data_IF_858550715640
#
_entry.id   IF_858550715640
#
_cell.length_a   1.000
_cell.length_b   1.000
_cell.length_c   1.000
_cell.angle_alpha   90.00
_cell.angle_beta   90.00
_cell.angle_gamma   90.00
#
_symmetry.space_group_name_H-M   'P 1'
#
loop_
_entity.id
_entity.type
_entity.pdbx_description
1 polymer ?
#
# COMPACT_ATOMS: atom_id res chain seq x y z
N UNK A 1 7.10 -15.28 17.26
CA UNK A 1 5.52 -14.93 16.76
C UNK A 1 4.49 -16.20 17.38
N UNK A 2 4.97 -17.56 17.75
CA UNK A 2 3.78 -18.38 18.44
C UNK A 2 3.57 -18.52 19.67
N UNK A 3 4.84 -17.71 20.49
CA UNK A 3 4.67 -17.46 21.80
C UNK A 3 3.35 -15.89 21.78
N UNK A 4 3.73 -15.22 21.36
CA UNK A 4 2.40 -13.88 21.01
C UNK A 4 1.32 -14.72 21.32
N UNK A 5 0.98 -15.54 20.43
CA UNK A 5 -0.11 -15.94 19.55
C UNK A 5 -0.96 -16.91 20.92
N UNK A 6 -0.12 -17.93 21.44
CA UNK A 6 -0.45 -18.32 22.53
C UNK A 6 -0.41 -17.73 23.61
N UNK A 7 0.17 -16.40 23.76
CA UNK A 7 -0.36 -15.42 24.93
C UNK A 7 -1.51 -14.75 24.98
N UNK A 8 -1.86 -14.55 23.74
CA UNK A 8 -2.97 -13.46 23.33
C UNK A 8 -4.38 -14.40 23.20
N UNK A 9 -3.94 -15.90 23.20
CA UNK A 9 -5.13 -16.93 23.88
C UNK A 9 -5.68 -17.28 24.90
N UNK A 10 -4.52 -17.01 25.89
CA UNK A 10 -4.62 -17.15 27.34
C UNK A 10 -5.07 -15.79 28.07
N UNK A 11 -4.66 -14.35 27.46
CA UNK A 11 -5.34 -13.43 27.98
C UNK A 11 -6.58 -13.41 27.76
N UNK A 12 -7.58 -13.89 26.14
CA UNK A 12 -8.62 -13.80 25.81
C UNK A 12 -9.59 -15.00 26.58
N UNK A 13 -9.06 -16.35 27.04
CA UNK A 13 -9.88 -16.98 28.06
C UNK A 13 -9.89 -16.66 29.29
N UNK A 14 -8.82 -15.58 29.91
CA UNK A 14 -8.74 -14.82 31.09
C UNK A 14 -10.04 -14.26 31.11
N UNK A 15 -10.43 -13.28 30.07
CA UNK A 15 -11.52 -11.88 29.93
C UNK A 15 -12.60 -13.15 29.92
N UNK A 16 -13.05 -13.53 29.24
CA UNK A 16 -14.06 -14.35 29.30
C UNK A 16 -14.52 -15.26 30.29
N UNK A 17 -13.51 -16.00 30.69
CA UNK A 17 -13.84 -16.45 32.93
C UNK A 17 -14.33 -15.27 33.60
N UNK A 18 -13.51 -14.06 33.47
CA UNK A 18 -13.96 -12.95 34.45
C UNK A 18 -15.65 -12.28 34.09
N UNK A 19 -15.89 -12.11 32.59
CA UNK A 19 -17.41 -12.35 32.26
C UNK A 19 -18.63 -12.89 32.72
N UNK A 20 -18.06 -14.62 32.36
CA UNK A 20 -18.87 -15.30 33.05
C UNK A 20 -19.27 -15.52 34.76
N UNK A 21 -17.50 -15.18 35.34
CA UNK A 21 -18.03 -14.80 36.71
C UNK A 21 -18.61 -13.71 37.34
N UNK A 22 -18.45 -12.49 36.49
CA UNK A 22 -19.36 -11.03 36.56
C UNK A 22 -21.17 -11.70 36.35
N UNK A 23 -21.37 -12.42 35.52
CA UNK A 23 -22.73 -12.68 35.05
C UNK A 23 -23.01 -13.56 35.84
N UNK A 24 -22.93 -14.48 36.40
CA UNK A 24 -23.04 -15.18 37.60
C UNK A 24 -23.22 -15.03 39.08
N UNK A 25 -22.64 -13.68 39.11
CA UNK A 25 -22.70 -13.25 40.31
C UNK A 25 -21.62 -13.50 40.95
N UNK A 26 -20.51 -14.52 41.13
CA UNK A 26 -19.24 -15.39 41.55
C UNK A 26 -18.46 -13.99 42.17
N UNK A 27 -18.28 -13.09 41.30
CA UNK A 27 -17.33 -11.62 41.53
C UNK A 27 -18.21 -10.69 41.68
N UNK A 28 -17.76 -10.13 43.29
CA UNK A 28 -17.98 -8.39 43.37
C UNK A 28 -17.70 -7.74 41.77
N UNK A 29 -19.24 -7.10 41.71
CA UNK A 29 -18.87 -6.42 40.16
C UNK A 29 -17.67 -5.04 40.07
N UNK A 30 -17.42 -4.46 41.32
CA UNK A 30 -16.10 -3.49 41.14
C UNK A 30 -14.89 -3.99 40.98
N UNK A 31 -14.74 -5.16 41.69
CA UNK A 31 -13.27 -5.90 41.20
C UNK A 31 -13.18 -6.62 40.09
N UNK A 32 -14.41 -6.88 39.71
CA UNK A 32 -14.46 -7.52 37.88
C UNK A 32 -14.24 -6.92 37.24
N UNK A 33 -14.67 -5.93 37.12
CA UNK A 33 -14.67 -4.71 35.90
C UNK A 33 -13.40 -3.97 36.26
N UNK A 34 -12.55 -3.75 37.22
CA UNK A 34 -11.08 -3.09 37.38
C UNK A 34 -10.52 -5.05 36.79
N UNK A 35 -10.48 -5.82 36.68
CA UNK A 35 -10.06 -7.03 36.19
C UNK A 35 -9.96 -6.61 35.04
N UNK A 36 -11.14 -7.29 34.26
CA UNK A 36 -11.38 -6.38 32.65
C UNK A 36 -10.73 -5.31 32.09
N UNK A 37 -10.70 -4.53 32.87
CA UNK A 37 -10.16 -3.35 32.42
C UNK A 37 -8.64 -3.46 32.02
N UNK A 38 -8.04 -4.19 33.29
CA UNK A 38 -6.86 -4.87 33.29
C UNK A 38 -6.32 -6.15 32.18
N UNK A 39 -7.29 -6.43 32.24
CA UNK A 39 -7.05 -7.72 31.20
C UNK A 39 -7.11 -7.31 29.49
N UNK A 40 -8.50 -6.32 29.49
CA UNK A 40 -8.42 -5.69 27.59
C UNK A 40 -7.70 -4.70 27.40
N UNK A 41 -6.87 -4.52 28.44
CA UNK A 41 -5.36 -3.50 28.60
C UNK A 41 -4.10 -4.41 27.86
N UNK A 42 -4.09 -5.77 28.29
CA UNK A 42 -3.10 -6.29 28.04
C UNK A 42 -3.18 -7.28 26.74
N UNK A 43 -4.52 -7.30 26.87
CA UNK A 43 -5.04 -8.08 25.53
C UNK A 43 -5.00 -6.80 24.06
N UNK A 44 -5.40 -5.55 24.20
CA UNK A 44 -4.68 -4.49 23.46
C UNK A 44 -3.34 -4.24 22.76
N UNK A 45 -2.50 -4.55 23.77
CA UNK A 45 -1.19 -4.27 24.32
C UNK A 45 -0.51 -5.35 23.13
N UNK A 46 -1.00 -6.85 23.56
CA UNK A 46 -0.63 -7.72 22.93
C UNK A 46 -0.52 -7.88 21.05
N UNK A 47 -1.75 -7.35 21.07
CA UNK A 47 -2.18 -7.63 19.86
C UNK A 47 -1.24 -6.50 18.99
N UNK A 48 -1.29 -5.42 19.74
CA UNK A 48 -0.32 -4.62 19.16
C UNK A 48 0.79 -4.98 18.73
N UNK A 49 1.61 -5.49 19.89
CA UNK A 49 2.71 -6.24 19.36
C UNK A 49 2.93 -7.38 18.30
N UNK A 50 1.65 -8.17 18.73
CA UNK A 50 1.78 -8.88 17.41
C UNK A 50 1.64 -8.30 15.70
N UNK A 51 0.88 -7.64 15.72
CA UNK A 51 0.69 -6.72 14.94
C UNK A 51 2.12 -6.23 14.28
N UNK A 52 2.96 -5.68 15.14
CA UNK A 52 4.36 -4.92 14.87
C UNK A 52 5.43 -6.03 14.37
N UNK A 53 4.97 -7.38 15.12
CA UNK A 53 6.14 -8.30 14.41
C UNK A 53 6.07 -9.10 12.79
N UNK A 54 4.38 -9.45 13.36
CA UNK A 54 3.67 -9.44 12.11
C UNK A 54 4.20 -8.61 10.80
N UNK A 55 4.20 -7.57 10.78
CA UNK A 55 4.63 -6.67 9.64
C UNK A 55 5.74 -6.55 9.39
N UNK A 56 6.74 -6.47 10.67
CA UNK A 56 8.23 -6.85 10.58
C UNK A 56 8.55 -8.15 9.84
N UNK A 57 8.03 -9.14 10.05
CA UNK A 57 8.05 -10.81 9.31
C UNK A 57 7.58 -10.86 7.95
N UNK A 58 6.85 -9.75 7.55
CA UNK A 58 6.46 -9.51 5.99
C UNK A 58 6.28 -8.19 5.51
N UNK A 59 7.40 -7.84 5.28
CA UNK A 59 7.64 -6.56 4.86
C UNK A 59 7.10 -6.51 3.67
N UNK A 60 6.52 -7.15 2.27
CA UNK A 60 6.02 -7.11 1.16
C UNK A 60 4.36 -6.71 1.75
N UNK A 61 3.77 -7.22 3.01
CA UNK A 61 2.67 -6.75 3.29
C UNK A 61 3.07 -5.20 4.02
N UNK A 62 3.64 -4.58 4.59
CA UNK A 62 4.26 -3.51 4.86
C UNK A 62 4.38 -2.67 3.20
N UNK A 63 3.29 -1.78 2.79
CA UNK A 63 3.60 -1.38 1.65
C UNK A 63 5.06 -0.78 1.32
N UNK A 64 4.97 -0.85 -0.07
CA UNK A 64 6.28 -0.36 -0.29
C UNK A 64 6.15 1.16 -0.17
N UNK A 65 7.63 1.38 0.53
CA UNK A 65 8.13 2.65 1.01
C UNK A 65 7.84 3.80 0.30
N UNK A 66 7.68 3.49 -1.17
CA UNK A 66 7.06 4.75 -2.05
C UNK A 66 5.82 4.97 -2.27
N UNK A 67 5.16 3.91 -1.83
CA UNK A 67 3.71 4.75 -1.21
C UNK A 67 3.49 5.55 -0.13
N UNK A 68 4.25 5.54 0.89
CA UNK A 68 3.90 6.25 1.73
C UNK A 68 5.33 7.91 1.53
N UNK A 69 6.08 7.15 0.70
CA UNK A 69 6.80 9.03 0.29
C UNK A 69 5.54 9.67 -0.65
N UNK A 70 5.01 8.58 -1.40
CA UNK A 70 4.25 9.69 -2.52
C UNK A 70 2.99 10.41 -1.66
N UNK A 71 2.24 9.56 -0.78
CA UNK A 71 1.32 10.36 0.38
C UNK A 71 1.48 11.72 0.97
N UNK A 72 3.20 11.59 0.79
CA UNK A 72 3.41 13.08 1.27
C UNK A 72 4.15 14.25 0.39
N UNK A 73 4.29 13.73 -1.03
CA UNK A 73 4.12 14.39 -1.66
C UNK A 73 3.20 15.02 -2.36
N UNK A 74 3.61 16.51 -2.61
CA UNK A 74 2.75 16.95 -3.27
C UNK A 74 3.03 16.75 -5.07
N UNK A 75 1.91 16.38 -5.51
CA UNK A 75 2.67 16.02 -7.47
C UNK A 75 1.80 17.51 -8.17
N UNK A 76 2.32 17.86 -8.92
CA UNK A 76 2.17 19.04 -10.14
C UNK A 76 0.71 17.78 -11.40
N UNK A 77 -0.12 18.47 -11.51
CA UNK A 77 -0.67 17.84 -12.67
C UNK A 77 -0.26 16.83 -13.84
N UNK A 78 0.75 17.51 -14.07
CA UNK A 78 1.62 17.25 -15.52
C UNK A 78 2.61 16.05 -14.71
N UNK A 79 2.57 15.65 -13.52
CA UNK A 79 3.64 14.85 -13.06
C UNK A 79 2.83 13.59 -12.66
N UNK A 80 1.62 13.83 -12.18
CA UNK A 80 0.54 13.20 -12.02
C UNK A 80 0.23 12.03 -13.36
N UNK A 81 0.39 12.64 -14.59
CA UNK A 81 0.54 12.09 -16.29
C UNK A 81 1.69 11.43 -16.53
N UNK A 82 2.70 12.00 -16.08
CA UNK A 82 4.16 10.85 -15.92
C UNK A 82 4.09 9.96 -15.72
N UNK A 83 3.58 10.00 -14.24
CA UNK A 83 3.15 9.14 -13.38
C UNK A 83 2.11 7.83 -13.98
N UNK A 84 1.16 8.30 -14.91
CA UNK A 84 0.20 7.08 -15.47
C UNK A 84 0.95 6.83 -16.51
N UNK A 85 1.49 8.02 -17.32
CA UNK A 85 2.57 7.30 -18.46
C UNK A 85 3.41 6.29 -18.64
N UNK A 86 4.18 6.24 -17.36
CA UNK A 86 5.19 5.27 -16.71
C UNK A 86 4.32 3.92 -16.59
N UNK A 87 3.63 3.94 -16.35
CA UNK A 87 2.59 2.85 -15.80
C UNK A 87 2.25 1.90 -16.85
N UNK A 88 1.39 2.73 -18.15
CA UNK A 88 1.12 2.20 -19.46
C UNK A 88 2.78 1.63 -19.71
N UNK A 89 3.50 2.48 -19.74
CA UNK A 89 5.06 1.49 -20.31
C UNK A 89 5.37 0.34 -19.38
N UNK A 90 5.28 0.17 -18.70
CA UNK A 90 5.46 -0.85 -17.83
C UNK A 90 4.54 -1.75 -17.96
N UNK A 91 3.00 -1.83 -18.31
CA UNK A 91 1.94 -2.69 -19.01
C UNK A 91 2.69 -3.05 -20.36
N UNK A 92 3.04 -2.47 -21.09
CA UNK A 92 3.35 -2.41 -22.68
C UNK A 92 4.75 -2.90 -22.55
N UNK A 93 5.28 -3.25 -21.54
CA UNK A 93 7.15 -3.81 -21.93
C UNK A 93 7.92 -3.31 -22.02
N UNK A 94 7.73 -1.62 -22.39
CA UNK A 94 8.83 -0.93 -22.73
C UNK A 94 9.34 -0.05 -22.04
N UNK A 95 9.03 0.06 -20.68
CA UNK A 95 9.82 0.73 -19.15
C UNK A 95 11.18 -0.22 -19.28
N UNK A 96 12.03 0.77 -19.28
CA UNK A 96 13.86 0.14 -19.03
C UNK A 96 14.58 0.46 -17.54
N UNK A 97 12.83 0.31 -16.59
CA UNK A 97 13.48 0.72 -15.47
C UNK A 97 13.66 -0.50 -14.61
N UNK A 98 14.49 -0.83 -14.15
CA UNK A 98 14.91 -1.88 -13.32
C UNK A 98 13.66 -2.35 -12.10
N UNK A 99 13.91 -3.99 -11.94
CA UNK A 99 12.60 -4.43 -10.96
C UNK A 99 12.21 -3.26 -9.78
N UNK A 100 13.40 -3.19 -8.85
CA UNK A 100 13.18 -2.01 -7.73
C UNK A 100 12.46 -0.72 -8.23
N UNK A 101 12.76 -0.32 -9.07
CA UNK A 101 12.38 1.24 -9.65
C UNK A 101 10.42 0.92 -10.36
N UNK A 102 10.61 -0.29 -11.24
CA UNK A 102 9.37 -0.60 -11.50
C UNK A 102 8.18 -0.90 -9.99
N UNK A 103 8.58 -1.49 -9.03
CA UNK A 103 7.89 -1.57 -8.03
C UNK A 103 7.57 -0.44 -7.68
N UNK A 104 8.60 0.21 -6.89
CA UNK A 104 8.35 1.83 -6.59
C UNK A 104 7.66 2.67 -7.08
N UNK A 105 7.23 2.90 -8.81
CA UNK A 105 6.52 3.69 -9.69
C UNK A 105 5.38 3.16 -9.40
N UNK A 106 5.21 1.32 -9.77
CA UNK A 106 3.70 0.99 -9.26
C UNK A 106 2.87 1.51 -8.09
N UNK A 107 3.82 1.08 -7.02
CA UNK A 107 3.30 1.85 -5.83
C UNK A 107 2.79 3.20 -5.61
N UNK A 108 4.23 4.24 -6.16
CA UNK A 108 3.57 5.80 -6.44
C UNK A 108 1.96 5.49 -7.15
N UNK A 109 2.01 5.07 -8.30
CA UNK A 109 0.80 5.09 -8.93
C UNK A 109 -0.88 5.07 -7.77
N UNK A 110 -0.20 3.87 -7.84
CA UNK A 110 -1.16 3.29 -7.02
C UNK A 110 -1.73 4.15 -5.70
N UNK A 111 -1.16 5.28 -5.26
CA UNK A 111 -1.64 6.56 -4.17
C UNK A 111 -2.35 7.82 -4.99
N UNK A 112 -1.58 7.89 -6.38
CA UNK A 112 -1.96 8.65 -6.77
C UNK A 112 -3.02 8.59 -7.85
N UNK A 113 -3.53 8.07 -9.00
CA UNK A 113 -4.17 7.37 -9.58
C UNK A 113 -5.88 8.18 -9.39
N UNK A 114 -6.11 8.71 -7.50
CA UNK A 114 -7.31 9.00 -8.32
C UNK A 114 -7.45 10.62 -8.23
N UNK A 115 -6.02 11.15 -8.33
CA UNK A 115 -5.90 12.59 -8.66
C UNK A 115 -6.10 13.27 -9.82
N UNK A 116 -6.28 14.34 -10.33
CA UNK A 116 -6.49 15.08 -11.34
C UNK A 116 -5.25 15.10 -12.15
N UNK A 117 -4.84 14.25 -13.12
CA UNK A 117 -3.66 15.08 -14.37
C UNK A 117 -4.04 16.26 -15.26
N UNK A 118 -3.42 16.72 -15.88
CA UNK A 118 -3.33 17.62 -16.68
C UNK A 118 -3.92 17.20 -17.85
N UNK A 119 -3.66 16.32 -18.89
CA UNK A 119 -3.30 15.54 -20.20
C UNK A 119 -4.45 14.61 -20.24
N UNK A 120 -3.89 13.94 -19.80
CA UNK A 120 -4.39 12.37 -19.56
C UNK A 120 -5.86 12.23 -19.07
N UNK A 121 -6.94 11.80 -19.65
CA UNK A 121 -8.26 11.55 -18.98
C UNK A 121 -8.72 10.44 -18.53
N UNK A 122 -8.98 10.38 -17.21
CA UNK A 122 -9.89 9.68 -16.26
C UNK A 122 -9.90 7.87 -16.61
N UNK A 123 -10.07 8.00 -18.00
CA UNK A 123 -10.23 6.68 -18.48
C UNK A 123 -8.86 5.78 -18.68
N UNK A 124 -7.62 6.62 -18.71
CA UNK A 124 -6.27 5.55 -18.41
C UNK A 124 -6.48 5.13 -17.32
N UNK A 125 -6.92 5.48 -16.32
CA UNK A 125 -6.83 5.02 -15.19
C UNK A 125 -7.77 3.51 -15.18
N UNK A 126 -8.93 3.37 -15.91
CA UNK A 126 -9.62 2.53 -15.86
C UNK A 126 -9.00 1.36 -16.81
N UNK A 127 -8.32 1.80 -17.44
CA UNK A 127 -7.46 0.40 -18.73
C UNK A 127 -6.51 -0.01 -17.40
N UNK A 128 -5.82 0.88 -17.34
CA UNK A 128 -4.95 0.12 -16.19
C UNK A 128 -5.20 -0.49 -15.31
N UNK A 129 -5.90 -0.26 -14.63
CA UNK A 129 -6.69 -1.26 -13.50
C UNK A 129 -7.32 -2.82 -14.67
N UNK A 130 -7.76 -2.60 -15.22
CA UNK A 130 -7.87 -3.80 -16.47
C UNK A 130 -7.13 -4.43 -16.99
N UNK A 131 -5.92 -3.85 -17.39
CA UNK A 131 -4.92 -4.42 -17.63
C UNK A 131 -4.21 -5.07 -16.55
N UNK A 132 -3.95 -4.89 -14.83
CA UNK A 132 -3.40 -5.23 -13.92
C UNK A 132 -4.41 -6.51 -13.72
N UNK A 133 -5.38 -7.06 -14.14
CA UNK A 133 -6.47 -7.86 -14.22
C UNK A 133 -5.66 -9.32 -14.76
N UNK A 134 -5.59 -8.90 -16.42
CA UNK A 134 -5.64 -9.43 -17.10
C UNK A 134 -4.59 -8.80 -18.41
N UNK A 135 -4.49 -9.28 -19.69
CA UNK A 135 -4.14 -8.81 -20.85
C UNK A 135 -4.21 -9.95 -22.02
N UNK A 136 -5.31 -9.65 -22.86
CA UNK A 136 -5.64 -10.10 -24.09
C UNK A 136 -4.89 -9.10 -25.21
N UNK A 137 -4.97 -9.97 -26.42
CA UNK A 137 -4.44 -9.25 -27.78
C UNK A 137 -4.98 -7.77 -27.66
N UNK A 138 -6.16 -7.48 -27.18
CA UNK A 138 -6.93 -6.25 -28.21
C UNK A 138 -6.65 -5.07 -26.72
N UNK A 139 -6.56 -5.78 -25.33
CA UNK A 139 -6.26 -4.87 -24.25
C UNK A 139 -4.84 -4.33 -25.02
N UNK A 140 -4.09 -5.42 -24.92
CA UNK A 140 -2.66 -5.02 -24.92
C UNK A 140 -2.36 -3.97 -26.10
N UNK A 141 -3.01 -4.18 -26.78
CA UNK A 141 -3.27 -3.04 -28.48
C UNK A 141 -3.63 -1.80 -28.03
N UNK A 142 -5.06 -1.69 -27.30
CA UNK A 142 -5.21 -0.40 -26.50
C UNK A 142 -4.25 0.12 -25.84
N UNK A 143 -3.54 -0.59 -24.80
CA UNK A 143 -2.85 -0.18 -23.74
C UNK A 143 -1.37 0.51 -25.01
N UNK A 144 -0.90 0.33 -25.46
CA UNK A 144 -0.13 0.35 -26.89
C UNK A 144 -0.50 1.82 -27.26
N UNK A 145 -1.53 2.11 -27.83
CA UNK A 145 -1.63 3.00 -28.04
C UNK A 145 -2.26 4.13 -27.14
N UNK A 146 -2.85 4.14 -26.04
CA UNK A 146 -2.49 5.51 -24.92
C UNK A 146 -1.32 5.51 -24.37
N UNK A 147 -0.20 4.76 -24.26
CA UNK A 147 1.22 4.63 -23.94
C UNK A 147 1.83 5.96 -25.29
N UNK A 148 1.24 5.48 -26.36
CA UNK A 148 1.45 6.30 -28.00
C UNK A 148 1.26 8.00 -27.50
N UNK A 149 0.21 7.93 -27.46
CA UNK A 149 -0.44 9.10 -26.62
C UNK A 149 -0.05 10.19 -25.97
N UNK A 150 0.04 9.18 -24.46
CA UNK A 150 0.83 9.94 -23.71
C UNK A 150 2.26 10.27 -23.66
N UNK A 151 3.21 9.69 -24.68
CA UNK A 151 4.19 10.07 -25.22
C UNK A 151 4.16 11.27 -25.83
N UNK A 152 2.67 11.42 -27.06
CA UNK A 152 2.89 12.55 -28.13
C UNK A 152 2.64 13.74 -26.66
N UNK A 153 1.28 13.35 -25.85
CA UNK A 153 0.80 14.78 -25.12
C UNK A 153 1.69 14.94 -23.89
N UNK A 154 2.68 14.57 -23.29
CA UNK A 154 3.56 14.88 -22.31
C UNK A 154 4.48 15.47 -22.76
N UNK A 155 4.75 16.44 -22.59
CA UNK A 155 6.14 17.38 -23.25
C UNK A 155 7.30 16.39 -22.98
N UNK A 156 8.24 17.00 -23.76
CA UNK A 156 10.00 15.89 -22.95
C UNK A 156 10.35 17.08 -21.93
N UNK A 157 10.35 17.97 -22.06
CA UNK A 157 11.31 18.45 -20.93
C UNK A 157 10.37 17.96 -19.47
N UNK A 158 9.25 18.44 -19.54
CA UNK A 158 8.60 17.80 -18.29
C UNK A 158 8.76 16.48 -17.99
N UNK A 159 8.56 15.10 -18.83
CA UNK A 159 8.86 13.84 -18.73
C UNK A 159 10.66 13.83 -18.07
N UNK A 160 11.53 14.92 -18.67
CA UNK A 160 12.98 15.00 -18.46
C UNK A 160 12.76 15.64 -16.59
N UNK A 161 12.32 16.18 -16.35
CA UNK A 161 12.13 17.06 -15.06
C UNK A 161 11.65 16.07 -13.71
N UNK A 162 10.36 15.57 -14.49
CA UNK A 162 9.83 14.36 -13.40
C UNK A 162 10.73 13.23 -13.22
N UNK A 163 12.04 12.69 -14.25
CA UNK A 163 12.87 11.47 -14.23
C UNK A 163 13.65 11.98 -13.09
N UNK A 164 13.87 13.16 -13.10
CA UNK A 164 15.36 13.77 -12.36
C UNK A 164 14.51 13.86 -10.64
N UNK A 165 13.14 14.24 -10.69
CA UNK A 165 12.48 14.19 -9.48
C UNK A 165 12.18 12.96 -8.94
N UNK A 166 11.97 11.73 -9.32
CA UNK A 166 11.91 10.55 -8.90
C UNK A 166 13.41 9.91 -8.32
N UNK A 167 13.87 10.21 -9.72
CA UNK A 167 15.12 9.87 -9.29
C UNK A 167 16.23 10.18 -7.84
N UNK A 168 15.51 11.65 -7.54
CA UNK A 168 16.49 12.37 -6.55
C UNK A 168 15.36 11.50 -4.95
N UNK A 169 14.46 11.49 -4.89
CA UNK A 169 13.87 11.47 -3.96
C UNK A 169 13.11 10.08 -3.99
N UNK A 170 12.31 9.17 -4.51
CA UNK A 170 11.84 8.17 -4.63
C UNK A 170 12.32 6.96 -3.80
N UNK A 171 11.88 6.70 -2.75
CA UNK A 171 12.86 5.24 -2.11
C UNK A 171 12.46 4.29 -2.63
N UNK A 172 13.82 3.37 -3.17
CA UNK A 172 13.58 2.23 -3.62
C UNK A 172 13.76 1.04 -2.45
N UNK A 173 13.03 -0.43 -2.69
CA UNK A 173 13.63 -1.21 -1.94
C UNK A 173 14.45 -1.79 -2.48
N UNK A 174 16.08 -2.08 -1.61
CA UNK A 174 17.28 -2.83 -1.91
C UNK A 174 16.39 -4.39 -2.35
N UNK A 175 17.34 -4.81 -3.45
CA UNK A 175 17.29 -6.34 -3.82
C UNK A 175 18.20 -6.95 -2.74
N UNK A 176 17.92 -7.77 -1.55
CA UNK A 176 18.76 -7.82 -0.97
C UNK A 176 19.05 -9.13 -1.51
N UNK A 177 20.47 -8.61 -2.38
CA UNK A 177 21.26 -9.70 -3.38
C UNK A 177 21.59 -11.23 -2.69
#
# INVERSE_FOLDING_TARGET
MQQIKHRIAEVYARRERLKQALAAGELAARAGFAQLETTDRELSELDSRYKTLWDAANPRRAGHPAAAWARRTVFAPAQLDCVAAIMLKVLDGKCKMGPADKAAITAVYDVVKGQAGESLADEVHDLIAAARQGMDADLAATVHGWRTRAEALIAKPVMKDFKAFIGAAMPRTEETT
#
